data_IF_035619920502
#
_entry.id   IF_035619920502
#
_cell.length_a   1.000
_cell.length_b   1.000
_cell.length_c   1.000
_cell.angle_alpha   90.00
_cell.angle_beta   90.00
_cell.angle_gamma   90.00
#
_symmetry.space_group_name_H-M   'P 1'
#
loop_
_entity.id
_entity.type
_entity.pdbx_description
1 polymer ?
#
# COMPACT_ATOMS: atom_id res chain seq x y z
N UNK A 1 -19.14 13.80 -1.66
CA UNK A 1 -19.51 13.68 -0.09
C UNK A 1 -19.01 13.73 0.85
N UNK A 2 -17.85 12.26 1.16
CA UNK A 2 -16.86 11.76 1.32
C UNK A 2 -15.67 12.52 1.32
N UNK A 3 -15.25 13.33 0.72
CA UNK A 3 -14.34 13.86 0.46
C UNK A 3 -14.32 15.58 1.54
N UNK A 4 -15.79 15.71 1.68
CA UNK A 4 -15.93 16.84 2.71
C UNK A 4 -15.66 16.39 4.07
N UNK A 5 -15.66 15.29 4.77
CA UNK A 5 -16.00 14.97 5.91
C UNK A 5 -14.65 14.37 6.60
N UNK A 6 -13.75 13.94 5.80
CA UNK A 6 -12.30 13.89 6.46
C UNK A 6 -11.38 14.56 5.87
N UNK A 7 -11.01 16.20 5.74
CA UNK A 7 -9.74 16.47 5.52
C UNK A 7 -8.28 16.31 5.90
N UNK A 8 -8.60 14.87 5.36
CA UNK A 8 -6.85 14.25 5.41
C UNK A 8 -6.08 14.70 3.94
N UNK A 9 -5.06 15.08 4.08
CA UNK A 9 -4.08 14.99 2.38
C UNK A 9 -3.83 13.71 2.08
N UNK A 10 -4.63 12.86 1.72
CA UNK A 10 -5.03 11.52 1.34
C UNK A 10 -4.92 11.13 -0.10
N UNK A 11 -4.12 10.09 -0.89
CA UNK A 11 -4.68 10.08 -2.04
C UNK A 11 -6.08 9.64 -2.08
N UNK A 12 -7.04 9.79 -3.16
CA UNK A 12 -8.27 9.02 -3.08
C UNK A 12 -8.31 7.65 -3.19
N UNK A 13 -6.62 6.86 -3.66
CA UNK A 13 -6.81 5.26 -3.96
C UNK A 13 -6.41 4.94 -2.11
N UNK A 14 -6.56 6.07 -1.12
CA UNK A 14 -6.05 5.23 0.12
C UNK A 14 -7.31 5.15 0.58
N UNK A 15 -8.42 6.22 0.56
CA UNK A 15 -9.99 6.11 0.68
C UNK A 15 -10.28 4.79 0.15
N UNK A 16 -10.50 4.62 -0.91
CA UNK A 16 -10.79 3.07 -1.66
C UNK A 16 -10.44 2.21 -1.23
N UNK A 17 -9.12 1.91 -0.21
CA UNK A 17 -8.37 1.16 0.52
C UNK A 17 -9.40 0.63 1.66
N UNK A 18 -9.76 2.10 2.50
CA UNK A 18 -10.23 1.90 3.38
C UNK A 18 -11.80 1.39 3.56
N UNK A 19 -12.31 1.81 2.73
CA UNK A 19 -13.79 1.72 2.43
C UNK A 19 -13.76 0.24 2.07
N UNK A 20 -12.97 -0.28 1.01
CA UNK A 20 -13.26 -1.77 0.64
C UNK A 20 -12.94 -2.52 2.10
N UNK A 21 -11.78 -2.17 2.50
CA UNK A 21 -11.01 -2.85 4.28
C UNK A 21 -12.44 -3.31 4.81
N UNK A 22 -13.15 -1.95 5.21
CA UNK A 22 -14.81 -2.02 6.00
C UNK A 22 -15.53 -2.70 5.56
N UNK A 23 -15.35 -3.10 4.21
CA UNK A 23 -16.85 -3.32 3.35
C UNK A 23 -16.55 -5.24 3.70
N UNK A 24 -15.30 -5.60 3.41
CA UNK A 24 -14.84 -6.86 3.54
C UNK A 24 -14.77 -7.36 5.31
N UNK A 25 -14.54 -6.52 6.07
CA UNK A 25 -14.56 -6.65 7.77
C UNK A 25 -16.25 -7.22 8.06
N UNK A 26 -16.54 -5.84 7.85
CA UNK A 26 -18.30 -5.92 7.65
C UNK A 26 -19.08 -7.08 7.27
N UNK A 27 -18.09 -8.11 6.32
CA UNK A 27 -18.75 -8.88 5.31
C UNK A 27 -19.99 -8.77 4.32
N UNK A 28 -20.18 -7.55 4.06
CA UNK A 28 -21.06 -6.32 3.15
C UNK A 28 -20.53 -7.10 1.68
N UNK A 29 -19.32 -6.97 1.40
CA UNK A 29 -18.00 -7.65 0.57
C UNK A 29 -18.05 -8.93 1.01
N UNK A 30 -17.85 -10.42 0.06
CA UNK A 30 -17.56 -10.99 0.42
C UNK A 30 -16.12 -11.31 -0.32
N UNK A 31 -15.30 -11.77 -0.26
CA UNK A 31 -13.44 -12.01 -0.18
C UNK A 31 -13.43 -12.43 -1.90
N UNK A 32 -14.83 -14.01 -2.31
CA UNK A 32 -14.73 -14.20 -3.38
C UNK A 32 -15.10 -13.54 -4.46
N UNK A 33 -15.92 -12.17 -3.81
CA UNK A 33 -15.65 -11.67 -5.14
C UNK A 33 -15.12 -10.53 -5.86
N UNK A 34 -14.16 -10.04 -4.98
CA UNK A 34 -12.97 -9.46 -5.25
C UNK A 34 -12.04 -10.11 -5.22
N UNK A 35 -11.72 -11.03 -5.24
CA UNK A 35 -10.19 -12.09 -5.62
C UNK A 35 -9.87 -12.20 -6.64
N UNK A 36 -11.18 -12.20 -7.79
CA UNK A 36 -11.15 -12.47 -9.22
C UNK A 36 -10.40 -11.25 -10.14
N UNK A 37 -11.43 -10.49 -9.56
CA UNK A 37 -11.03 -8.63 -9.62
C UNK A 37 -9.39 -8.57 -9.68
N UNK A 38 -9.03 -8.29 -8.23
CA UNK A 38 -7.75 -8.37 -8.11
C UNK A 38 -6.74 -9.09 -8.71
N UNK A 39 -6.91 -10.26 -8.82
CA UNK A 39 -6.18 -10.80 -9.19
C UNK A 39 -5.96 -10.59 -10.87
N UNK A 40 -6.67 -10.58 -11.45
CA UNK A 40 -6.78 -10.19 -12.90
C UNK A 40 -6.01 -8.72 -13.09
N UNK A 41 -6.59 -7.51 -11.74
CA UNK A 41 -6.20 -6.32 -12.38
C UNK A 41 -4.42 -6.00 -11.61
N UNK A 42 -3.95 -6.89 -10.95
CA UNK A 42 -2.57 -7.21 -10.24
C UNK A 42 -1.76 -8.05 -11.81
N UNK A 43 -2.34 -9.04 -12.61
CA UNK A 43 -1.82 -9.47 -13.94
C UNK A 43 -1.75 -8.72 -14.84
N UNK A 44 -2.36 -7.31 -15.23
CA UNK A 44 -2.24 -6.30 -15.58
C UNK A 44 -1.68 -5.21 -15.35
N UNK A 45 -1.07 -5.71 -13.97
CA UNK A 45 -0.40 -3.81 -13.70
C UNK A 45 0.71 -3.88 -13.94
N UNK A 46 1.75 -4.66 -14.30
CA UNK A 46 2.89 -4.47 -15.39
C UNK A 46 2.55 -3.63 -16.47
N UNK A 47 1.39 -3.72 -16.95
CA UNK A 47 0.87 -2.88 -18.89
C UNK A 47 0.58 -1.85 -18.45
N UNK A 48 0.14 -1.48 -16.90
CA UNK A 48 -0.60 0.18 -16.10
C UNK A 48 1.11 0.88 -16.03
N UNK A 49 2.21 0.24 -15.89
CA UNK A 49 3.54 0.99 -15.51
C UNK A 49 3.86 1.05 -17.03
N UNK A 50 3.67 0.36 -17.83
CA UNK A 50 4.62 0.88 -19.54
C UNK A 50 4.72 2.42 -19.67
N UNK A 51 3.40 2.89 -19.79
CA UNK A 51 3.03 4.61 -19.75
C UNK A 51 4.32 5.38 -18.85
N UNK A 52 3.98 5.04 -17.43
CA UNK A 52 5.49 5.74 -16.68
C UNK A 52 6.70 5.32 -16.85
N UNK A 53 6.84 4.53 -17.15
CA UNK A 53 8.09 3.90 -17.53
C UNK A 53 8.85 4.45 -19.30
N UNK A 54 7.70 4.91 -20.22
CA UNK A 54 8.39 5.28 -21.08
C UNK A 54 8.09 7.13 -20.26
N UNK A 55 7.61 7.33 -19.88
CA UNK A 55 7.64 8.69 -19.61
C UNK A 55 9.14 8.93 -18.89
N UNK A 56 9.57 8.26 -17.73
CA UNK A 56 10.91 8.07 -17.37
C UNK A 56 11.96 8.28 -18.33
N UNK A 57 11.83 7.82 -19.40
CA UNK A 57 12.65 7.52 -20.55
C UNK A 57 12.76 9.25 -21.27
N UNK A 58 11.62 9.80 -21.52
CA UNK A 58 11.69 10.94 -21.90
C UNK A 58 13.15 12.26 -20.83
N UNK A 59 12.80 12.22 -19.48
CA UNK A 59 13.42 12.83 -18.59
C UNK A 59 14.75 12.01 -18.29
N UNK A 60 15.04 11.27 -19.01
CA UNK A 60 16.55 9.86 -18.39
C UNK A 60 17.73 10.74 -18.23
N UNK A 61 18.36 11.70 -19.46
CA UNK A 61 18.92 13.18 -19.39
C UNK A 61 19.08 13.48 -17.93
N UNK A 62 18.02 13.80 -17.47
CA UNK A 62 17.90 14.74 -16.68
C UNK A 62 18.06 14.01 -14.82
N UNK A 63 17.84 13.11 -15.09
CA UNK A 63 16.89 11.99 -13.87
C UNK A 63 18.71 11.51 -13.90
N UNK A 64 19.25 11.40 -14.46
CA UNK A 64 21.37 11.00 -14.35
C UNK A 64 22.02 11.74 -13.05
N UNK A 65 21.66 13.21 -13.06
CA UNK A 65 22.14 14.24 -12.28
C UNK A 65 21.33 14.18 -10.71
N UNK A 66 20.64 13.70 -10.96
CA UNK A 66 19.30 13.25 -9.81
C UNK A 66 19.49 11.75 -8.92
N UNK A 67 20.01 11.45 -10.10
CA UNK A 67 19.80 9.50 -9.41
C UNK A 67 20.67 9.56 -7.37
N UNK A 68 21.79 9.84 -7.27
CA UNK A 68 21.94 9.98 -6.27
C UNK A 68 21.48 10.57 -5.11
N UNK A 69 21.20 11.53 -5.16
CA UNK A 69 19.92 12.61 -4.47
C UNK A 69 18.48 11.67 -3.97
N UNK A 70 17.79 10.78 -5.09
CA UNK A 70 17.14 10.18 -5.36
C UNK A 70 17.14 8.57 -4.29
N UNK A 71 18.33 7.87 -4.83
CA UNK A 71 19.03 6.68 -4.08
C UNK A 71 19.07 7.51 -2.78
N UNK A 72 19.47 8.16 -2.32
CA UNK A 72 19.70 8.97 -0.65
C UNK A 72 17.94 9.04 -0.13
N UNK A 73 17.37 9.59 -0.71
CA UNK A 73 15.97 9.80 -0.41
C UNK A 73 14.84 8.23 -0.11
N UNK A 74 14.97 7.57 -1.55
CA UNK A 74 14.16 6.30 -0.98
C UNK A 74 14.56 5.33 -0.46
N UNK A 75 16.38 5.13 -0.20
CA UNK A 75 16.49 3.78 0.36
C UNK A 75 16.37 4.05 2.17
N UNK A 76 16.59 5.26 2.96
CA UNK A 76 16.23 4.92 3.99
C UNK A 76 14.51 5.03 4.34
N UNK A 77 14.06 6.23 3.91
CA UNK A 77 12.38 5.63 3.89
C UNK A 77 12.17 4.48 3.35
N UNK A 78 12.30 3.54 2.59
CA UNK A 78 11.98 2.49 2.35
C UNK A 78 12.29 1.63 3.89
N UNK A 79 13.34 1.09 4.26
CA UNK A 79 14.05 0.88 5.53
C UNK A 79 13.09 1.23 6.21
N UNK A 80 12.81 2.48 6.47
CA UNK A 80 11.93 2.99 7.68
C UNK A 80 10.37 2.55 7.67
N UNK A 81 9.98 2.79 6.51
CA UNK A 81 8.32 1.96 6.08
C UNK A 81 8.79 0.66 6.49
N UNK A 82 9.11 -0.05 6.15
CA UNK A 82 9.25 -1.40 6.12
C UNK A 82 9.92 -2.13 7.55
N UNK A 83 10.45 -1.59 8.51
CA UNK A 83 10.81 -1.62 9.35
C UNK A 83 9.16 -1.85 10.78
N UNK A 84 9.02 -0.11 10.17
CA UNK A 84 7.61 0.70 11.16
C UNK A 84 6.52 -0.67 10.70
N UNK A 85 6.32 -1.31 9.84
CA UNK A 85 5.53 -1.93 9.24
C UNK A 85 5.58 -3.41 10.19
N UNK A 86 6.63 -3.78 9.62
CA UNK A 86 7.14 -5.42 10.41
C UNK A 86 7.24 -5.05 11.75
N UNK A 87 7.58 -3.93 12.66
CA UNK A 87 7.32 -3.94 14.37
C UNK A 87 5.66 -3.26 14.86
N UNK A 88 4.73 -3.21 13.61
CA UNK A 88 3.28 -3.03 14.14
C UNK A 88 2.95 -4.52 13.97
N UNK A 89 3.38 -5.06 12.78
CA UNK A 89 2.53 -6.40 12.67
C UNK A 89 3.19 -7.78 13.76
N UNK A 90 4.25 -7.57 14.47
CA UNK A 90 5.18 -8.34 15.31
C UNK A 90 4.27 -7.99 16.53
N UNK A 91 4.20 -6.43 17.29
CA UNK A 91 3.35 -6.28 18.45
C UNK A 91 1.97 -6.92 18.23
N UNK A 92 1.24 -6.61 17.18
CA UNK A 92 -0.26 -7.56 17.05
C UNK A 92 0.17 -8.99 17.29
N UNK A 93 0.82 -9.53 16.41
CA UNK A 93 0.86 -11.29 16.73
C UNK A 93 1.34 -11.19 18.09
N UNK A 94 2.23 -10.74 18.57
CA UNK A 94 2.71 -11.14 19.87
C UNK A 94 1.78 -11.01 21.02
N UNK A 95 0.85 -9.49 20.97
CA UNK A 95 0.04 -10.14 21.74
C UNK A 95 -1.69 -11.21 21.57
N UNK A 96 -1.60 -11.41 20.50
CA UNK A 96 -2.94 -12.45 20.52
C UNK A 96 -2.19 -13.51 21.25
N UNK A 97 -0.95 -14.15 21.03
CA UNK A 97 -0.11 -15.15 21.05
C UNK A 97 -0.04 -14.60 22.89
N UNK A 98 -0.45 -13.96 23.25
CA UNK A 98 -0.02 -13.65 24.90
C UNK A 98 -1.74 -13.82 25.53
N UNK A 99 -2.64 -13.17 24.69
CA UNK A 99 -4.39 -13.50 24.85
C UNK A 99 -4.70 -15.47 25.25
N UNK A 100 -4.05 -16.08 23.66
CA UNK A 100 -4.59 -17.12 23.64
C UNK A 100 -3.42 -18.31 24.75
N UNK A 101 -2.47 -17.84 25.48
CA UNK A 101 -1.85 -18.35 26.85
C UNK A 101 -2.04 -18.11 27.94
N UNK A 102 -3.27 -17.01 28.31
CA UNK A 102 -3.73 -16.55 28.96
C UNK A 102 -5.32 -17.56 29.83
N UNK A 103 -5.96 -18.16 28.62
CA UNK A 103 -7.18 -18.67 28.45
C UNK A 103 -7.07 -20.38 28.83
N UNK A 104 -5.98 -21.09 29.01
CA UNK A 104 -5.12 -22.25 29.36
C UNK A 104 -5.17 -22.32 30.82
#
# INVERSE_FOLDING_TARGET
MLHAVLPLPVPASVYGLVLLLAALTTGFVKLEQVKETGTYLTGIFPLLFVPAAAGIMELWAEMGQLLLPILIAILPVTVLVMAAAGRTTQALTARNKKEEADHD
#
